data_IF_897875130822
#
_entry.id   IF_897875130822
#
_cell.length_a   1.000
_cell.length_b   1.000
_cell.length_c   1.000
_cell.angle_alpha   90.00
_cell.angle_beta   90.00
_cell.angle_gamma   90.00
#
_symmetry.space_group_name_H-M   'P 1'
#
loop_
_entity.id
_entity.type
_entity.pdbx_description
1 polymer ?
#
# COMPACT_ATOMS: atom_id res chain seq x y z
N UNK A 1 -3.24 17.58 -12.71
CA UNK A 1 -2.49 16.58 -12.24
C UNK A 1 -2.44 15.36 -12.90
N UNK A 2 -1.22 14.90 -13.16
CA UNK A 2 -1.56 13.30 -14.16
C UNK A 2 -1.19 12.32 -13.29
N UNK A 3 -1.86 11.45 -12.95
CA UNK A 3 -1.93 9.86 -12.36
C UNK A 3 -1.25 8.83 -13.41
N UNK A 4 -0.52 7.81 -11.79
CA UNK A 4 -0.20 6.40 -13.23
C UNK A 4 -0.72 5.64 -11.94
N UNK A 5 -1.79 4.62 -12.88
CA UNK A 5 -2.16 3.50 -12.08
C UNK A 5 -1.51 2.39 -12.08
N UNK A 6 -0.74 1.53 -11.67
CA UNK A 6 -0.04 -0.25 -11.86
C UNK A 6 -1.10 -0.80 -12.48
N UNK A 7 -0.97 -1.59 -13.38
CA UNK A 7 -1.49 -3.03 -13.90
C UNK A 7 -0.34 -3.53 -13.11
N UNK A 8 -0.47 -3.98 -12.16
CA UNK A 8 0.93 -4.63 -11.58
C UNK A 8 1.30 -6.27 -11.95
N UNK A 9 1.93 -6.72 -12.54
CA UNK A 9 2.08 -8.56 -12.24
C UNK A 9 3.04 -8.94 -10.86
N UNK A 10 2.22 -9.51 -10.59
CA UNK A 10 2.76 -9.89 -9.30
C UNK A 10 4.04 -10.84 -9.30
N UNK A 11 5.05 -10.81 -8.77
CA UNK A 11 6.35 -11.59 -9.13
C UNK A 11 6.59 -12.34 -7.99
N UNK A 12 8.31 -12.88 -7.96
CA UNK A 12 8.44 -13.50 -6.69
C UNK A 12 10.18 -12.95 -6.96
N UNK A 13 10.23 -11.87 -6.21
CA UNK A 13 11.69 -11.24 -6.02
C UNK A 13 12.75 -12.17 -5.08
N UNK A 14 14.08 -12.41 -5.47
CA UNK A 14 14.86 -13.28 -4.86
C UNK A 14 15.42 -12.48 -3.56
N UNK A 15 15.25 -11.30 -3.06
CA UNK A 15 15.44 -10.93 -2.38
C UNK A 15 14.81 -9.32 -2.44
N UNK A 16 15.32 -8.54 -1.15
CA UNK A 16 14.74 -6.98 -1.21
C UNK A 16 14.94 -6.64 -2.12
N UNK A 17 16.29 -6.39 -2.37
CA UNK A 17 17.00 -5.80 -3.32
C UNK A 17 16.57 -5.66 -5.20
N UNK A 18 16.03 -7.22 -4.99
CA UNK A 18 15.37 -7.07 -6.48
C UNK A 18 14.01 -6.69 -6.79
N UNK A 19 13.20 -6.67 -5.83
CA UNK A 19 11.82 -6.16 -4.84
C UNK A 19 12.39 -4.28 -5.35
N UNK A 20 13.14 -3.90 -4.78
CA UNK A 20 13.46 -2.49 -4.09
C UNK A 20 13.62 -2.18 -6.38
N UNK A 21 14.80 -2.75 -6.75
CA UNK A 21 14.99 -2.22 -8.02
C UNK A 21 13.95 -2.70 -8.98
N UNK A 22 12.98 -3.34 -8.91
CA UNK A 22 11.68 -3.28 -9.67
C UNK A 22 11.13 -2.69 -9.10
N UNK A 23 10.77 -1.88 -7.85
CA UNK A 23 9.73 -0.51 -7.62
C UNK A 23 10.71 0.91 -8.18
N UNK A 24 11.58 0.51 -8.27
CA UNK A 24 12.71 1.91 -8.60
C UNK A 24 12.36 2.28 -10.32
N UNK A 25 12.60 0.28 -11.05
CA UNK A 25 11.98 0.78 -12.60
C UNK A 25 10.69 1.20 -12.55
N UNK A 26 9.66 1.18 -11.91
CA UNK A 26 8.22 1.07 -12.54
C UNK A 26 7.85 2.86 -12.10
N UNK A 27 8.39 3.34 -10.88
CA UNK A 27 7.98 4.50 -10.58
C UNK A 27 8.71 5.45 -11.11
N UNK A 28 10.63 4.93 -11.27
CA UNK A 28 11.08 5.80 -12.68
C UNK A 28 9.97 5.90 -14.02
N UNK A 29 9.76 4.97 -14.50
CA UNK A 29 9.29 5.18 -15.98
C UNK A 29 7.51 6.17 -15.75
N UNK A 30 7.02 6.09 -14.58
CA UNK A 30 5.69 6.76 -14.35
C UNK A 30 6.18 8.30 -14.31
N UNK A 31 7.41 8.80 -13.78
CA UNK A 31 8.03 9.87 -13.29
C UNK A 31 8.22 10.20 -14.76
N UNK A 32 9.02 9.54 -15.78
CA UNK A 32 9.81 10.18 -16.73
C UNK A 32 8.66 10.26 -18.06
N UNK A 33 7.20 9.65 -17.99
CA UNK A 33 5.83 9.98 -18.54
C UNK A 33 5.67 11.06 -17.80
N UNK A 34 6.00 12.08 -16.70
CA UNK A 34 5.86 13.20 -16.28
C UNK A 34 4.01 12.84 -14.96
N UNK A 35 4.31 12.06 -14.56
CA UNK A 35 3.17 11.72 -13.21
C UNK A 35 3.32 12.25 -11.84
N UNK A 36 2.52 12.75 -11.61
CA UNK A 36 2.57 13.61 -10.27
C UNK A 36 2.11 12.67 -8.91
N UNK A 37 1.30 11.69 -9.14
CA UNK A 37 1.03 10.96 -8.35
C UNK A 37 0.77 9.10 -9.12
N UNK A 38 1.52 8.38 -8.06
CA UNK A 38 1.48 7.09 -8.66
C UNK A 38 0.59 6.01 -7.20
N UNK A 39 -0.07 5.16 -8.28
CA UNK A 39 -0.75 4.17 -7.05
C UNK A 39 -0.74 2.67 -7.68
N UNK A 40 0.59 2.02 -6.53
CA UNK A 40 0.41 0.67 -6.71
C UNK A 40 -0.86 0.27 -5.67
N UNK A 41 -0.93 -1.57 -6.26
CA UNK A 41 -1.25 -2.61 -5.89
C UNK A 41 -1.62 -2.73 -4.50
N UNK A 42 -2.72 -3.27 -3.53
CA UNK A 42 -2.99 -3.99 -2.11
C UNK A 42 -2.15 -5.12 -2.71
N UNK A 43 -1.68 -5.35 -1.34
CA UNK A 43 -1.07 -6.43 -1.07
C UNK A 43 0.47 -6.53 -1.46
N UNK A 44 0.83 -5.50 -2.52
CA UNK A 44 2.55 -5.59 -3.18
C UNK A 44 3.38 -6.19 -2.25
N UNK A 45 3.42 -5.58 -0.53
CA UNK A 45 4.49 -5.99 0.45
C UNK A 45 4.70 -7.72 0.00
N UNK A 46 3.08 -8.57 0.06
CA UNK A 46 3.16 -10.15 -0.03
C UNK A 46 4.65 -10.28 -1.00
N UNK A 47 4.35 -9.90 -1.93
CA UNK A 47 5.63 -10.64 -2.97
C UNK A 47 7.08 -10.76 -2.16
N UNK A 48 7.70 -9.93 -1.20
CA UNK A 48 8.58 -10.19 -0.28
C UNK A 48 8.41 -11.70 0.58
N UNK A 49 7.34 -12.32 0.60
CA UNK A 49 6.82 -13.80 1.27
C UNK A 49 8.21 -14.62 0.21
N UNK A 50 8.57 -14.27 -0.84
CA UNK A 50 9.37 -15.35 -1.73
C UNK A 50 10.54 -14.98 -1.52
N UNK A 51 10.80 -14.11 -0.54
CA UNK A 51 12.35 -13.84 0.11
C UNK A 51 12.25 -14.48 1.30
N UNK A 52 11.95 -15.74 1.92
CA UNK A 52 12.09 -16.40 3.17
C UNK A 52 12.19 -17.65 2.43
N UNK A 53 12.37 -18.48 3.08
CA UNK A 53 12.00 -19.99 3.11
C UNK A 53 10.89 -20.71 2.69
N UNK A 54 10.72 -21.50 2.03
CA UNK A 54 9.24 -22.35 1.67
C UNK A 54 8.76 -22.80 2.48
N UNK A 55 9.34 -22.83 3.56
CA UNK A 55 8.22 -23.09 4.84
C UNK A 55 7.47 -21.91 5.24
N UNK A 56 8.17 -21.03 5.25
CA UNK A 56 7.90 -19.77 5.91
C UNK A 56 6.74 -19.11 4.79
N UNK A 57 7.06 -18.96 3.73
CA UNK A 57 6.67 -18.67 2.29
C UNK A 57 4.75 -19.23 2.00
N UNK A 58 4.98 -20.41 2.65
CA UNK A 58 3.71 -21.22 2.40
C UNK A 58 2.94 -21.17 3.39
N UNK A 59 3.40 -20.66 4.49
CA UNK A 59 2.45 -20.60 6.02
C UNK A 59 2.06 -18.89 5.38
N UNK A 60 0.90 -19.04 5.63
CA UNK A 60 0.45 -17.01 5.49
C UNK A 60 0.93 -16.44 7.38
N UNK A 61 0.44 -17.16 8.36
CA UNK A 61 1.10 -16.47 9.72
C UNK A 61 2.23 -16.51 9.75
N UNK A 62 3.18 -17.66 9.56
CA UNK A 62 4.54 -16.89 9.25
C UNK A 62 5.37 -16.21 8.29
N UNK A 63 4.31 -16.36 7.25
CA UNK A 63 4.49 -14.69 6.01
C UNK A 63 4.43 -13.60 7.12
N UNK A 64 3.40 -13.09 7.30
CA UNK A 64 3.15 -12.05 8.38
C UNK A 64 3.81 -11.43 9.09
N UNK A 65 4.34 -12.25 9.88
CA UNK A 65 5.69 -12.71 10.97
C UNK A 65 6.75 -12.27 10.59
N UNK A 66 7.07 -12.77 9.41
CA UNK A 66 8.75 -13.03 8.57
C UNK A 66 8.43 -11.13 8.05
N UNK A 67 7.26 -10.97 7.31
CA UNK A 67 7.78 -9.61 6.65
C UNK A 67 7.14 -8.36 7.48
N UNK A 68 7.13 -8.67 8.78
CA UNK A 68 7.49 -7.48 9.63
C UNK A 68 9.05 -7.35 9.87
N UNK A 69 9.70 -7.87 9.77
CA UNK A 69 11.42 -7.93 9.95
C UNK A 69 12.11 -6.63 8.53
N UNK A 70 11.03 -6.98 7.31
CA UNK A 70 11.28 -5.94 6.17
C UNK A 70 10.54 -4.49 5.98
N UNK A 71 9.43 -4.61 6.98
CA UNK A 71 8.74 -2.86 7.32
C UNK A 71 9.50 -1.94 7.32
N UNK A 72 10.82 -1.17 8.29
CA UNK A 72 11.53 -0.62 8.11
C UNK A 72 11.93 -0.32 6.57
N UNK A 73 12.64 -1.48 5.80
CA UNK A 73 13.45 -0.92 4.75
C UNK A 73 12.23 -0.53 4.01
N UNK A 74 11.10 -1.75 3.76
CA UNK A 74 10.21 -1.14 3.13
C UNK A 74 9.62 0.14 3.06
N UNK A 75 9.51 0.93 4.25
CA UNK A 75 8.63 2.05 4.83
C UNK A 75 10.20 3.11 4.02
N UNK A 76 11.32 2.80 4.17
CA UNK A 76 12.65 3.58 3.61
C UNK A 76 12.63 3.79 2.29
N UNK A 77 12.23 2.77 1.23
CA UNK A 77 12.36 2.28 0.06
C UNK A 77 11.35 3.60 -0.53
N UNK A 78 10.38 3.60 0.01
CA UNK A 78 9.26 4.20 -0.62
C UNK A 78 9.24 5.43 -0.21
N UNK A 79 10.13 6.10 0.55
CA UNK A 79 10.03 7.69 1.00
C UNK A 79 11.60 8.66 0.30
N UNK A 80 12.41 7.04 0.04
CA UNK A 80 13.65 7.90 -0.53
C UNK A 80 12.82 7.95 -2.17
N UNK A 81 12.25 6.70 -2.86
CA UNK A 81 11.52 6.67 -3.92
C UNK A 81 10.64 8.34 -4.29
N UNK A 82 9.99 8.50 -3.03
CA UNK A 82 8.75 9.32 -3.23
C UNK A 82 9.76 11.15 -3.67
N UNK A 83 10.81 10.68 -2.86
CA UNK A 83 11.98 11.94 -2.71
C UNK A 83 12.83 12.08 -4.23
N UNK A 84 13.70 10.99 -4.50
CA UNK A 84 13.92 11.47 -5.26
C UNK A 84 13.54 11.13 -6.63
N UNK A 85 12.00 10.82 -6.72
CA UNK A 85 11.63 10.82 -7.94
C UNK A 85 10.44 12.30 -8.15
N UNK A 86 10.84 12.74 -6.55
CA UNK A 86 9.81 13.91 -6.74
C UNK A 86 8.03 13.87 -7.23
N UNK A 87 7.90 12.58 -6.91
CA UNK A 87 6.66 11.74 -6.84
C UNK A 87 5.73 11.60 -5.60
N UNK A 88 4.89 11.79 -5.59
CA UNK A 88 3.57 11.23 -4.67
C UNK A 88 3.14 9.61 -4.96
N UNK A 89 3.97 8.72 -3.89
CA UNK A 89 3.33 7.60 -3.86
C UNK A 89 2.20 6.97 -3.17
N UNK A 90 1.25 6.29 -3.53
CA UNK A 90 0.72 5.73 -2.91
C UNK A 90 1.34 3.92 -3.41
N UNK A 91 1.88 3.64 -2.17
CA UNK A 91 2.96 2.63 -2.23
C UNK A 91 2.11 1.14 -2.30
N UNK A 92 0.38 0.94 -2.50
CA UNK A 92 0.03 -0.11 -2.29
C UNK A 92 0.11 -0.66 -0.39
N UNK A 93 -0.46 -1.77 -0.23
CA UNK A 93 -0.57 -2.03 1.05
C UNK A 93 0.29 -2.62 1.55
N UNK A 94 0.90 -2.66 3.08
CA UNK A 94 1.89 -3.55 3.68
C UNK A 94 0.79 -4.14 4.84
N UNK A 95 0.79 -5.38 5.10
CA UNK A 95 0.32 -6.09 6.83
C UNK A 95 0.88 -5.60 8.05
N UNK A 96 0.49 -4.55 8.44
CA UNK A 96 1.42 -4.07 9.76
C UNK A 96 0.95 -4.78 10.89
N UNK A 97 1.95 -5.37 11.65
CA UNK A 97 1.69 -5.95 12.89
C UNK A 97 1.08 -4.71 13.86
N UNK A 98 0.13 -4.59 14.40
CA UNK A 98 -1.03 -3.93 15.29
C UNK A 98 -1.14 -4.16 17.13
N UNK A 99 -0.66 -5.36 16.85
CA UNK A 99 -0.57 -6.28 17.87
C UNK A 99 0.38 -7.52 18.06
N UNK A 100 0.12 -7.73 18.98
CA UNK A 100 1.04 -9.58 18.56
C UNK A 100 0.55 -10.61 17.97
N UNK A 101 0.78 -10.69 16.97
CA UNK A 101 -0.32 -11.97 15.24
C UNK A 101 -1.43 -11.12 15.03
N UNK A 102 -1.66 -9.78 15.02
CA UNK A 102 -2.64 -9.26 14.79
C UNK A 102 -2.47 -8.37 13.31
N UNK A 103 -2.67 -7.60 12.66
CA UNK A 103 -2.13 -6.80 11.52
C UNK A 103 -3.40 -6.36 11.08
N UNK A 104 -3.20 -5.31 10.02
CA UNK A 104 -3.67 -4.26 9.60
C UNK A 104 -3.37 -4.44 8.11
N UNK A 105 -4.31 -4.00 7.01
CA UNK A 105 -4.02 -4.53 5.25
C UNK A 105 -3.85 -2.96 5.52
N UNK A 106 -2.55 -2.33 5.42
CA UNK A 106 -2.11 -0.76 5.93
C UNK A 106 -2.07 -0.02 4.53
N UNK A 107 -2.71 0.85 3.75
CA UNK A 107 -2.19 1.33 2.36
C UNK A 107 -1.47 2.28 2.69
N UNK A 108 -0.18 2.87 2.51
CA UNK A 108 0.60 3.58 2.94
C UNK A 108 0.55 4.85 1.59
N UNK A 109 1.03 6.04 2.23
CA UNK A 109 1.27 6.77 0.74
C UNK A 109 2.58 7.97 1.55
N UNK A 110 3.63 8.57 0.65
CA UNK A 110 4.69 8.64 0.60
C UNK A 110 4.57 10.28 -0.37
N UNK A 111 5.41 11.40 0.34
CA UNK A 111 5.33 12.66 -0.52
C UNK A 111 6.85 13.18 -0.94
N UNK A 112 6.80 14.27 -1.18
CA UNK A 112 8.36 14.40 -1.79
C UNK A 112 8.93 15.29 -0.41
N UNK A 113 8.16 15.66 0.17
CA UNK A 113 8.73 16.74 1.59
C UNK A 113 8.98 16.03 2.71
N UNK A 114 8.90 14.36 2.47
CA UNK A 114 9.48 13.60 3.36
C UNK A 114 7.81 13.07 4.43
N UNK A 115 7.08 14.17 4.04
CA UNK A 115 5.42 13.99 4.90
C UNK A 115 5.11 12.59 4.30
N UNK A 116 4.41 11.60 5.10
CA UNK A 116 4.05 9.96 4.58
C UNK A 116 2.46 9.95 5.80
N UNK A 117 1.56 9.21 5.34
CA UNK A 117 0.78 8.72 5.69
C UNK A 117 -0.25 7.55 5.77
N UNK A 118 -1.26 6.86 5.82
CA UNK A 118 -1.68 6.10 5.85
C UNK A 118 -3.41 5.93 6.13
N UNK A 119 -3.80 4.92 5.11
CA UNK A 119 -5.00 4.09 5.49
C UNK A 119 -5.29 2.93 5.57
N UNK A 120 -5.54 2.09 7.18
CA UNK A 120 -6.06 0.99 7.08
C UNK A 120 -7.11 0.76 6.30
N UNK A 121 -7.31 -0.57 5.85
CA UNK A 121 -8.79 -0.76 5.08
C UNK A 121 -9.72 -1.36 6.12
N UNK A 122 -10.60 -0.72 6.07
CA UNK A 122 -12.08 -1.01 7.15
C UNK A 122 -12.99 -2.01 6.70
N UNK A 123 -13.27 -2.68 5.59
CA UNK A 123 -13.73 -3.60 5.46
C UNK A 123 -13.20 -4.85 4.98
N UNK A 124 -13.35 -5.90 5.51
CA UNK A 124 -12.46 -7.04 5.45
C UNK A 124 -13.68 -7.88 4.48
N UNK A 125 -12.61 -8.63 3.56
CA UNK A 125 -13.61 -9.69 2.55
C UNK A 125 -13.36 -11.13 3.56
N UNK A 126 -13.86 -11.39 2.53
CA UNK A 126 -14.26 -13.22 3.71
C UNK A 126 -12.76 -13.63 3.62
N UNK A 127 -11.67 -13.31 2.42
CA UNK A 127 -10.19 -14.35 2.87
C UNK A 127 -9.95 -13.62 4.33
N UNK A 128 -10.11 -12.31 4.32
CA UNK A 128 -9.51 -11.83 5.47
C UNK A 128 -10.06 -12.13 6.62
N UNK A 129 -11.27 -12.09 6.49
CA UNK A 129 -12.13 -12.21 8.11
C UNK A 129 -11.88 -13.98 8.55
N UNK A 130 -11.47 -15.00 7.58
CA UNK A 130 -11.82 -16.41 7.55
C UNK A 130 -9.54 -16.69 8.16
N UNK A 131 -9.11 -16.25 7.50
CA UNK A 131 -7.57 -15.89 8.34
C UNK A 131 -7.41 -15.51 9.91
N UNK A 132 -8.50 -14.65 10.10
CA UNK A 132 -8.37 -14.90 11.82
C UNK A 132 -7.72 -13.48 12.30
N UNK A 133 -6.39 -13.40 11.64
CA UNK A 133 -5.43 -12.47 12.19
C UNK A 133 -5.19 -11.51 11.27
N UNK A 134 -6.20 -10.48 10.64
CA UNK A 134 -6.23 -9.87 10.07
C UNK A 134 -7.79 -8.38 10.96
N UNK A 135 -7.32 -7.54 10.83
CA UNK A 135 -8.47 -6.98 11.22
C UNK A 135 -8.85 -5.45 10.58
N UNK A 136 -9.99 -4.91 10.60
CA UNK A 136 -10.01 -3.64 10.44
C UNK A 136 -10.01 -2.97 10.51
N UNK A 137 -9.64 -0.95 9.94
CA UNK A 137 -9.13 -0.14 10.59
C UNK A 137 -10.02 0.62 11.29
N UNK A 138 -10.54 1.82 12.33
CA UNK A 138 -10.94 2.13 13.62
C UNK A 138 -11.06 3.88 12.49
N UNK A 139 -10.32 4.70 11.78
CA UNK A 139 -10.25 5.07 11.42
C UNK A 139 -10.52 5.87 9.82
N UNK A 140 -11.27 6.93 9.54
CA UNK A 140 -11.28 6.94 8.10
C UNK A 140 -10.82 8.14 7.69
N UNK A 141 -9.37 8.82 6.78
CA UNK A 141 -9.13 10.06 7.28
C UNK A 141 -9.17 10.26 5.19
N UNK A 142 -8.41 11.39 5.65
CA UNK A 142 -8.72 12.67 4.23
C UNK A 142 -7.04 13.05 4.35
N UNK A 143 -6.13 13.60 3.04
CA UNK A 143 -5.26 13.76 2.72
C UNK A 143 -4.77 14.77 2.22
N UNK A 144 -4.17 15.48 1.86
CA UNK A 144 -3.45 16.44 0.84
C UNK A 144 -2.30 16.01 0.10
N UNK A 145 -2.58 15.62 -1.54
CA UNK A 145 -1.75 14.66 -1.75
C UNK A 145 -1.23 15.33 -3.55
N UNK A 146 -0.74 15.88 -3.74
CA UNK A 146 0.04 16.26 -4.93
C UNK A 146 -0.86 17.61 -5.35
N UNK A 147 -1.42 18.28 -4.79
CA UNK A 147 -1.88 19.30 -4.26
C UNK A 147 -3.85 19.26 -4.15
N UNK A 148 -4.14 17.74 -3.78
CA UNK A 148 -5.46 17.91 -3.93
C UNK A 148 -6.13 16.65 -3.14
N UNK A 149 -7.22 17.18 -2.36
CA UNK A 149 -7.64 16.49 -1.15
C UNK A 149 -7.63 14.99 -1.31
N UNK A 150 -7.78 14.10 -1.05
CA UNK A 150 -7.30 12.38 -1.69
C UNK A 150 -7.72 11.73 0.07
N UNK A 151 -9.00 10.92 -0.61
CA UNK A 151 -8.94 9.80 0.30
C UNK A 151 -8.77 8.52 -0.25
N UNK A 152 -8.34 7.32 0.67
CA UNK A 152 -7.57 6.31 0.28
C UNK A 152 -8.99 5.00 0.86
N UNK A 153 -9.35 4.10 -0.43
CA UNK A 153 -10.28 2.86 0.04
C UNK A 153 -9.82 1.68 -0.36
N UNK A 154 -9.50 1.20 0.86
CA UNK A 154 -8.31 0.14 0.28
C UNK A 154 -9.85 -1.18 -0.23
N UNK A 155 -9.22 -1.61 -1.76
CA UNK A 155 -10.21 -2.61 -2.50
C UNK A 155 -11.61 -2.46 -2.17
N UNK A 156 -12.22 -3.49 -1.37
CA UNK A 156 -13.32 -3.48 -1.17
C UNK A 156 -14.02 -2.88 0.14
N UNK A 157 -13.29 -1.63 0.63
CA UNK A 157 -14.10 -0.31 0.79
C UNK A 157 -14.95 0.25 -0.26
N UNK A 158 -14.28 0.55 -1.29
CA UNK A 158 -14.81 1.19 -2.53
C UNK A 158 -16.10 0.64 -2.35
N UNK A 159 -16.64 -0.55 -2.85
CA UNK A 159 -17.84 -1.16 -2.38
C UNK A 159 -18.76 -0.58 -1.63
N UNK A 160 -18.19 0.32 -0.65
CA UNK A 160 -19.34 0.67 0.66
C UNK A 160 -19.70 2.25 0.79
N UNK A 161 -20.84 2.52 0.27
CA UNK A 161 -20.94 3.82 -0.07
C UNK A 161 -20.48 4.83 1.20
N UNK A 162 -20.98 4.36 2.39
CA UNK A 162 -21.09 4.80 3.27
C UNK A 162 -19.49 5.98 3.73
N UNK A 163 -18.32 4.90 3.94
CA UNK A 163 -16.94 5.40 3.89
C UNK A 163 -16.55 6.36 2.76
N UNK A 164 -17.12 6.15 1.49
CA UNK A 164 -16.88 6.80 0.23
C UNK A 164 -17.40 8.11 0.64
N UNK A 165 -18.54 8.11 1.18
CA UNK A 165 -19.59 9.68 0.84
C UNK A 165 -18.76 10.75 2.26
N UNK A 166 -18.74 9.63 3.54
CA UNK A 166 -18.03 10.62 4.69
C UNK A 166 -16.67 10.90 4.24
N UNK A 167 -15.72 10.19 3.17
CA UNK A 167 -14.55 11.26 2.61
C UNK A 167 -14.84 12.27 2.04
N UNK A 168 -16.05 12.15 1.18
CA UNK A 168 -16.29 13.09 -0.09
C UNK A 168 -16.96 14.41 1.25
N UNK A 169 -17.30 14.31 2.04
CA UNK A 169 -18.05 15.28 3.32
C UNK A 169 -17.02 15.42 3.70
N UNK A 170 -15.78 14.88 4.28
CA UNK A 170 -14.59 15.76 4.44
C UNK A 170 -13.40 16.59 4.28
N UNK A 171 -14.28 16.94 2.21
CA UNK A 171 -13.46 17.32 1.05
C UNK A 171 -12.88 16.99 0.25
N UNK A 172 -12.60 15.45 0.17
CA UNK A 172 -11.71 14.40 -0.84
C UNK A 172 -12.60 14.51 -2.45
N UNK A 173 -11.93 14.55 -3.06
CA UNK A 173 -12.15 15.28 -4.37
C UNK A 173 -10.98 14.18 -5.19
N UNK A 174 -10.59 13.45 -4.70
CA UNK A 174 -9.84 12.25 -5.47
C UNK A 174 -9.96 10.82 -4.45
N UNK A 175 -10.20 10.10 -5.19
CA UNK A 175 -10.44 8.16 -4.14
C UNK A 175 -9.46 7.60 -4.85
N UNK A 176 -8.03 7.15 -4.12
CA UNK A 176 -7.38 6.55 -4.46
C UNK A 176 -7.29 4.86 -4.04
N UNK A 177 -7.48 3.71 -5.02
CA UNK A 177 -8.04 2.58 -4.48
C UNK A 177 -7.08 1.58 -5.10
N UNK A 178 -6.59 1.34 -3.92
CA UNK A 178 -5.22 0.32 -4.28
C UNK A 178 -5.84 -0.93 -4.10
N UNK A 179 -5.66 -1.99 -5.30
CA UNK A 179 -6.90 -3.01 -5.06
C UNK A 179 -5.75 -4.53 -6.00
N UNK A 180 -6.30 -5.78 -5.30
CA UNK A 180 -6.17 -6.89 -5.68
C UNK A 180 -7.12 -7.76 -6.19
N UNK A 181 -7.60 -7.11 -7.74
CA UNK A 181 -8.22 -8.22 -8.25
C UNK A 181 -8.02 -9.14 -9.49
#
# INVERSE_FOLDING_TARGET
MKIAVAKYAVGNPADFEAFAARQRQILGEACGAGVELAVLPEYLSLELASTFAPEISRDLNASLAALQTLQSEWLALYADLSRELRLVIQAGTFLTEVAPGRYRNRAWWFAPDGTRGYQDKLQLTGFERDAGVIEGGDELKVFDLAGVRAGVAVCYDSEFPLPVCAQREAGARLLLVPSCT
#
